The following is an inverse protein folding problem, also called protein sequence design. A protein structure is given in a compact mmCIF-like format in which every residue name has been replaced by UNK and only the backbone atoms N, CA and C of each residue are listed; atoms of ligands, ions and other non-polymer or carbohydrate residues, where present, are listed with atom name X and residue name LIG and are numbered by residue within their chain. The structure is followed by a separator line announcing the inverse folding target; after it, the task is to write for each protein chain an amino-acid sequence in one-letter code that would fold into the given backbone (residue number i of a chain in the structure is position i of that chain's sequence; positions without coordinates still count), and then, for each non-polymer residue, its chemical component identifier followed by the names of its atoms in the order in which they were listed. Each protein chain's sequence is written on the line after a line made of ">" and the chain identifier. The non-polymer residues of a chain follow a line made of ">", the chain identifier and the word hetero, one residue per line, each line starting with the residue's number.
data_IF_101410807644
#
_entry.id   IF_101410807644
#
_cell.length_a   1.000
_cell.length_b   1.000
_cell.length_c   1.000
_cell.angle_alpha   90.00
_cell.angle_beta   90.00
_cell.angle_gamma   90.00
#
_symmetry.space_group_name_H-M   'P 1'
#
loop_
_entity.id
_entity.type
_entity.pdbx_description
1 polymer ?
#
# COMPACT_ATOMS: atom_id res chain seq x y z
N UNK A 1 2.93 -18.75 4.85
CA UNK A 1 2.76 -17.34 5.58
C UNK A 1 4.46 -17.28 5.47
N UNK A 2 4.68 -16.37 4.38
CA UNK A 2 6.23 -15.94 4.68
C UNK A 2 6.27 -14.38 3.15
N UNK A 3 5.08 -13.76 2.62
CA UNK A 3 5.67 -12.97 1.60
C UNK A 3 5.17 -11.24 2.63
N UNK A 4 5.32 -11.08 3.61
CA UNK A 4 4.74 -9.98 4.13
C UNK A 4 5.76 -8.87 4.62
N UNK A 5 7.39 -9.41 4.75
CA UNK A 5 8.22 -8.63 5.69
C UNK A 5 9.02 -7.99 4.77
N UNK A 6 9.12 -8.31 3.12
CA UNK A 6 10.02 -7.45 2.21
C UNK A 6 9.62 -5.77 2.52
N UNK A 7 8.42 -5.30 2.61
CA UNK A 7 7.70 -4.19 2.36
C UNK A 7 7.76 -3.16 3.30
N UNK A 8 7.97 -3.68 4.49
CA UNK A 8 8.09 -2.87 6.07
C UNK A 8 9.41 -2.16 5.87
N UNK A 9 10.37 -2.73 5.93
CA UNK A 9 11.83 -2.67 5.76
C UNK A 9 12.22 -1.26 4.91
N UNK A 10 12.29 -1.66 3.74
CA UNK A 10 11.84 -0.68 2.18
C UNK A 10 10.92 0.52 2.47
N UNK A 11 9.93 0.35 2.92
CA UNK A 11 9.07 1.57 3.27
C UNK A 11 9.92 2.42 4.33
N UNK A 12 10.51 1.80 5.33
CA UNK A 12 11.42 2.76 6.47
C UNK A 12 12.39 3.34 6.04
N UNK A 13 13.36 3.10 4.93
CA UNK A 13 14.45 3.61 4.38
C UNK A 13 13.99 4.92 3.37
N UNK A 14 12.66 4.76 3.08
CA UNK A 14 12.20 6.13 2.20
C UNK A 14 11.66 7.06 2.36
N UNK A 15 12.14 8.68 1.81
CA UNK A 15 11.73 9.79 2.52
C UNK A 15 10.41 10.24 2.80
N UNK A 16 9.86 11.13 4.18
CA UNK A 16 8.36 11.74 3.69
C UNK A 16 7.83 11.76 2.38
N UNK A 17 8.52 12.21 1.81
CA UNK A 17 8.16 12.80 -0.07
C UNK A 17 7.80 11.85 -0.68
N UNK A 18 8.57 10.74 -0.83
CA UNK A 18 8.95 9.78 -1.40
C UNK A 18 7.52 8.42 -1.12
N UNK A 19 7.46 8.52 -0.06
CA UNK A 19 6.21 8.06 0.75
C UNK A 19 4.58 8.62 0.30
N UNK A 20 4.29 9.45 0.40
CA UNK A 20 3.61 10.28 0.16
C UNK A 20 3.42 9.87 -1.85
N UNK A 21 4.46 10.04 -2.67
CA UNK A 21 4.37 9.77 -3.87
C UNK A 21 4.20 8.43 -4.07
N UNK A 22 4.38 7.44 -3.22
CA UNK A 22 4.00 6.16 -2.96
C UNK A 22 2.57 5.76 -2.37
N UNK A 23 2.02 6.32 -1.81
CA UNK A 23 1.14 6.32 -0.90
C UNK A 23 -0.45 6.82 -2.27
N UNK A 24 0.14 7.86 -3.38
CA UNK A 24 -0.57 8.25 -4.34
C UNK A 24 -0.67 6.94 -5.46
N UNK A 25 0.34 6.70 -5.78
CA UNK A 25 0.39 5.36 -6.64
C UNK A 25 -0.33 3.84 -6.05
N UNK A 26 0.30 3.43 -4.92
CA UNK A 26 -0.93 2.51 -4.34
C UNK A 26 -2.60 2.85 -4.07
N UNK A 27 -2.56 4.01 -3.84
CA UNK A 27 -4.36 4.32 -4.08
C UNK A 27 -4.94 4.25 -5.08
N UNK A 28 -3.98 4.85 -6.46
CA UNK A 28 -4.66 4.44 -7.48
C UNK A 28 -4.91 3.31 -8.23
N UNK A 29 -3.65 2.06 -7.79
CA UNK A 29 -3.69 0.81 -8.40
C UNK A 29 -4.79 -0.04 -7.32
N UNK A 30 -4.88 0.71 -5.65
CA UNK A 30 -6.22 0.25 -5.55
C UNK A 30 -7.52 0.39 -5.78
N UNK A 31 -7.80 1.74 -6.74
CA UNK A 31 -8.60 1.59 -7.09
C UNK A 31 -8.96 0.75 -9.19
N UNK A 32 -7.73 0.89 -9.07
CA UNK A 32 -8.21 -0.11 -11.01
C UNK A 32 -8.28 -1.31 -10.02
N UNK A 33 -7.82 -1.83 -9.28
CA UNK A 33 -7.80 -3.22 -8.48
C UNK A 33 -9.19 -3.16 -8.06
N UNK A 34 -9.80 -2.31 -7.81
CA UNK A 34 -11.26 -2.34 -7.18
C UNK A 34 -12.33 -2.84 -8.21
N UNK A 35 -12.10 -1.98 -9.11
CA UNK A 35 -12.26 -1.74 -10.49
C UNK A 35 -12.72 -2.84 -11.16
N UNK A 36 -11.73 -3.59 -11.61
CA UNK A 36 -11.28 -4.94 -12.22
C UNK A 36 -11.98 -6.24 -10.79
N UNK A 37 -11.84 -5.86 -9.90
CA UNK A 37 -13.21 -6.77 -9.02
C UNK A 37 -14.27 -6.84 -9.58
N UNK A 38 -14.75 -5.59 -9.25
CA UNK A 38 -15.98 -5.24 -9.99
C UNK A 38 -16.41 -5.71 -11.35
N UNK A 39 -16.22 -5.46 -12.25
CA UNK A 39 -16.04 -5.70 -13.32
C UNK A 39 -15.83 -7.29 -13.54
N UNK A 40 -15.26 -8.43 -12.25
CA UNK A 40 -14.85 -9.79 -12.33
C UNK A 40 -13.99 -10.29 -13.63
N UNK A 41 -12.99 -9.30 -13.88
CA UNK A 41 -12.41 -9.55 -14.86
C UNK A 41 -10.68 -10.41 -13.86
N UNK A 42 -11.02 -10.23 -12.45
CA UNK A 42 -10.08 -10.84 -12.25
C UNK A 42 -10.65 -11.42 -10.41
N UNK A 43 -10.22 -12.71 -10.42
CA UNK A 43 -10.55 -13.47 -9.21
C UNK A 43 -9.69 -13.12 -8.13
N UNK A 44 -8.21 -12.63 -8.44
CA UNK A 44 -7.13 -12.27 -7.36
C UNK A 44 -7.51 -11.58 -6.44
N UNK A 45 -9.03 -11.21 -5.66
CA UNK A 45 -9.16 -10.29 -4.34
C UNK A 45 -8.16 -10.17 -3.32
N UNK A 46 -7.31 -11.49 -2.99
CA UNK A 46 -6.32 -11.11 -2.36
C UNK A 46 -5.22 -9.85 -2.66
N UNK A 47 -5.10 -9.57 -3.99
CA UNK A 47 -4.47 -8.08 -3.84
C UNK A 47 -4.91 -6.82 -3.40
N UNK A 48 -6.36 -6.78 -3.35
CA UNK A 48 -6.94 -5.56 -2.80
C UNK A 48 -6.77 -5.71 -1.39
N UNK A 49 -7.13 -6.78 -0.77
CA UNK A 49 -6.07 -6.75 1.02
C UNK A 49 -4.48 -6.53 1.22
N UNK A 50 -3.96 -7.03 0.24
CA UNK A 50 -2.45 -6.50 0.43
C UNK A 50 -2.26 -5.37 -0.08
N UNK A 51 -2.93 -4.43 -0.91
CA UNK A 51 -2.54 -3.13 -1.72
C UNK A 51 -3.40 -2.36 -0.17
N UNK A 52 -4.30 -2.60 0.36
CA UNK A 52 -4.93 -2.03 1.75
C UNK A 52 -4.38 -2.01 2.30
N UNK A 53 -3.12 -3.19 3.24
CA UNK A 53 -2.12 -3.23 3.91
C UNK A 53 -0.71 -2.47 3.97
N UNK A 54 -0.62 -2.63 2.56
CA UNK A 54 0.38 -1.19 2.40
C UNK A 54 -0.09 -0.13 2.49
N UNK A 55 -0.85 0.32 2.30
CA UNK A 55 -1.43 1.85 2.17
C UNK A 55 -1.49 2.02 3.90
N UNK A 56 -1.37 1.08 4.62
CA UNK A 56 -1.96 1.34 5.94
C UNK A 56 -0.52 1.07 6.18
N UNK A 57 0.52 0.79 6.53
CA UNK A 57 1.96 0.80 6.69
C UNK A 57 2.57 1.88 6.35
N UNK A 58 2.17 2.33 5.58
CA UNK A 58 3.13 3.92 4.94
C UNK A 58 2.03 5.21 5.69
N UNK A 59 0.76 5.03 5.97
CA UNK A 59 0.13 6.35 6.75
C UNK A 59 0.85 5.80 7.92
N UNK A 60 0.88 4.46 8.76
CA UNK A 60 1.61 4.49 10.07
C UNK A 60 2.84 5.26 10.15
N UNK A 61 3.99 4.90 8.94
CA UNK A 61 5.24 5.34 9.29
C UNK A 61 5.05 6.90 9.22
N UNK A 62 4.48 7.64 7.90
CA UNK A 62 3.94 8.90 7.97
C UNK A 62 3.61 9.44 9.73
N UNK A 63 2.73 8.85 10.07
CA UNK A 63 1.93 9.45 11.20
C UNK A 63 2.92 9.63 12.87
N UNK A 64 4.13 8.35 12.74
CA UNK A 64 5.53 8.25 13.35
C UNK A 64 6.20 9.13 12.97
N UNK A 65 6.46 9.70 11.93
CA UNK A 65 7.38 10.64 11.51
C UNK A 65 6.76 12.43 11.97
N UNK A 66 5.68 12.24 11.75
CA UNK A 66 4.87 13.85 12.39
C UNK A 66 5.10 13.71 13.74
N UNK A 67 4.44 12.38 14.46
CA UNK A 67 4.58 13.00 16.13
C UNK A 67 5.51 12.47 16.97
N UNK A 68 6.50 13.48 16.52
CA UNK A 68 8.23 13.16 17.34
C UNK A 68 8.24 14.02 17.83
#
# INVERSE_FOLDING_TARGET
>A
MSKIRIQLEELRAKSAEELNDILATEREALRALRFKVHTQEIKQVHLVKATRKRIAHILTLLKHATTK
#
